data_IF_555532361150
#
_entry.id   IF_555532361150
#
_cell.length_a   1.000
_cell.length_b   1.000
_cell.length_c   1.000
_cell.angle_alpha   90.00
_cell.angle_beta   90.00
_cell.angle_gamma   90.00
#
_symmetry.space_group_name_H-M   'P 1'
#
loop_
_entity.id
_entity.type
_entity.pdbx_description
1 polymer ?
#
# COMPACT_ATOMS: atom_id res chain seq x y z
N UNK A 1 -16.36 9.92 -3.13
CA UNK A 1 -17.58 8.98 -3.54
C UNK A 1 -18.08 8.07 -2.04
N UNK A 2 -19.31 8.77 -2.20
CA UNK A 2 -20.20 8.29 -1.22
C UNK A 2 -20.79 6.87 -1.75
N UNK A 3 -20.47 6.20 -2.80
CA UNK A 3 -20.90 5.02 -3.88
C UNK A 3 -21.85 5.19 -4.57
N UNK A 4 -23.27 6.14 -3.71
CA UNK A 4 -24.55 6.23 -4.36
C UNK A 4 -24.98 7.37 -5.25
N UNK A 5 -23.93 8.31 -5.16
CA UNK A 5 -24.02 9.91 -5.82
C UNK A 5 -22.82 10.03 -6.93
N UNK A 6 -23.72 10.45 -7.83
CA UNK A 6 -22.79 11.43 -8.87
C UNK A 6 -23.02 12.66 -9.00
N UNK A 7 -21.91 13.60 -8.61
CA UNK A 7 -22.32 15.00 -9.03
C UNK A 7 -22.36 15.09 -10.36
N UNK A 8 -23.29 15.73 -11.00
CA UNK A 8 -23.06 15.30 -12.56
C UNK A 8 -21.92 16.81 -13.12
N UNK A 9 -22.83 18.37 -11.74
CA UNK A 9 -21.51 19.35 -11.88
C UNK A 9 -20.86 19.62 -10.88
N UNK A 10 -19.76 19.82 -10.94
CA UNK A 10 -19.26 20.13 -9.33
C UNK A 10 -17.85 20.54 -8.84
N UNK A 11 -17.48 21.18 -8.16
CA UNK A 11 -15.98 21.60 -7.97
C UNK A 11 -15.33 20.89 -7.14
N UNK A 12 -13.86 21.11 -6.92
CA UNK A 12 -13.16 20.51 -5.22
C UNK A 12 -12.38 21.19 -5.64
N UNK A 13 -12.38 21.88 -4.79
CA UNK A 13 -11.47 22.41 -3.83
C UNK A 13 -10.30 21.62 -2.80
N UNK A 14 -9.03 21.90 -3.11
CA UNK A 14 -7.74 21.63 -2.71
C UNK A 14 -6.86 22.18 -1.81
N UNK A 15 -6.70 21.77 -0.35
CA UNK A 15 -5.98 23.25 0.10
C UNK A 15 -4.49 22.08 0.79
N UNK A 16 -3.47 22.10 0.88
CA UNK A 16 -2.36 21.55 1.65
C UNK A 16 -2.76 20.15 1.73
N UNK A 17 -2.50 19.63 -0.25
CA UNK A 17 -2.69 18.77 -0.84
C UNK A 17 -3.84 17.54 -0.41
N UNK A 18 -4.99 17.68 -0.08
CA UNK A 18 -6.29 17.45 0.32
C UNK A 18 -7.42 18.08 0.10
N UNK A 19 -8.31 16.94 0.07
CA UNK A 19 -9.52 17.28 -0.64
C UNK A 19 -9.93 18.30 0.59
N UNK A 20 -10.13 19.54 0.00
CA UNK A 20 -11.08 20.45 1.77
C UNK A 20 -12.53 19.92 1.32
N UNK A 21 -13.20 20.40 -0.04
CA UNK A 21 -14.44 20.81 -0.41
C UNK A 21 -15.35 20.15 -1.82
N UNK A 22 -16.13 19.13 -1.72
CA UNK A 22 -16.86 18.98 -3.01
C UNK A 22 -17.93 19.38 -2.72
N UNK A 23 -18.79 19.76 -3.96
CA UNK A 23 -19.72 20.53 -4.02
C UNK A 23 -20.37 21.13 -5.63
N UNK A 24 -21.13 21.29 -6.06
CA UNK A 24 -22.37 22.21 -6.75
C UNK A 24 -21.49 22.77 -7.60
N UNK A 25 -21.25 24.05 -6.48
CA UNK A 25 -20.40 25.39 -6.84
C UNK A 25 -19.85 25.78 -5.01
N UNK A 26 -18.31 26.10 -5.81
CA UNK A 26 -17.45 26.40 -4.58
C UNK A 26 -16.64 27.89 -5.04
N UNK A 27 -17.19 28.58 -4.11
CA UNK A 27 -16.12 29.90 -4.51
C UNK A 27 -14.27 29.63 -4.51
N UNK A 28 -14.13 29.92 -5.36
CA UNK A 28 -12.19 30.33 -5.08
C UNK A 28 -11.67 31.03 -4.17
N UNK A 29 -11.46 30.70 -3.54
CA UNK A 29 -10.53 31.47 -2.19
C UNK A 29 -9.80 32.38 -2.87
N UNK A 30 -9.36 33.50 -2.77
CA UNK A 30 -8.36 34.38 -2.93
C UNK A 30 -7.14 34.05 -2.85
N UNK A 31 -6.24 34.02 -4.49
CA UNK A 31 -5.05 33.25 -4.71
C UNK A 31 -5.02 32.36 -5.01
N UNK A 32 -6.23 31.04 -5.32
CA UNK A 32 -6.28 29.90 -5.51
C UNK A 32 -6.10 29.52 -6.92
N UNK A 33 -5.35 28.85 -7.59
CA UNK A 33 -5.63 28.25 -9.00
C UNK A 33 -6.86 27.61 -9.51
N UNK A 34 -7.06 28.22 -10.05
CA UNK A 34 -8.18 27.50 -10.66
C UNK A 34 -8.07 26.61 -11.77
N UNK A 35 -8.00 25.69 -11.86
CA UNK A 35 -7.97 25.02 -13.68
C UNK A 35 -9.56 24.47 -13.84
N UNK A 36 -9.63 25.08 -14.86
CA UNK A 36 -11.03 24.57 -16.05
C UNK A 36 -10.88 22.95 -16.52
N UNK A 37 -11.76 22.25 -15.91
CA UNK A 37 -12.40 20.66 -16.37
C UNK A 37 -13.37 20.21 -16.89
N UNK A 38 -14.14 21.36 -17.42
CA UNK A 38 -15.26 21.52 -18.22
C UNK A 38 -15.84 20.01 -19.23
N UNK A 39 -16.22 19.72 -19.33
CA UNK A 39 -16.60 18.17 -20.37
C UNK A 39 -15.32 17.53 -19.77
N UNK A 40 -15.46 17.12 -18.20
CA UNK A 40 -14.43 16.16 -17.90
C UNK A 40 -14.77 15.45 -16.33
N UNK A 41 -14.72 14.57 -15.95
CA UNK A 41 -14.96 13.49 -14.92
C UNK A 41 -13.78 13.70 -14.05
N UNK A 42 -14.36 14.35 -12.34
CA UNK A 42 -13.17 13.57 -11.89
C UNK A 42 -13.16 12.72 -10.95
N UNK A 43 -12.41 12.08 -11.10
CA UNK A 43 -12.18 10.47 -10.76
C UNK A 43 -11.24 10.37 -9.18
N UNK A 44 -11.44 9.77 -8.11
CA UNK A 44 -10.74 9.48 -7.31
C UNK A 44 -9.23 9.34 -8.13
N UNK A 45 -7.96 9.11 -7.62
CA UNK A 45 -6.74 8.71 -8.26
C UNK A 45 -6.91 6.91 -8.02
N UNK A 46 -6.98 6.16 -9.09
CA UNK A 46 -6.58 4.72 -8.79
C UNK A 46 -5.68 4.35 -7.44
N UNK A 47 -5.65 3.24 -6.86
CA UNK A 47 -5.03 2.46 -6.16
C UNK A 47 -4.62 0.83 -6.62
N UNK A 48 -2.98 0.68 -7.19
CA UNK A 48 -2.95 -0.50 -7.37
C UNK A 48 -2.60 -1.17 -6.04
N UNK A 49 -3.10 -2.53 -5.76
CA UNK A 49 -3.01 -3.33 -4.11
C UNK A 49 -2.05 -4.06 -3.89
N UNK A 50 -1.52 -4.47 -5.65
CA UNK A 50 -0.34 -5.55 -5.72
C UNK A 50 0.45 -4.91 -7.13
N UNK A 51 1.37 -4.10 -6.50
CA UNK A 51 2.03 -3.07 -7.74
C UNK A 51 3.21 -4.20 -7.23
N UNK A 52 4.60 -4.27 -8.09
CA UNK A 52 5.77 -4.60 -7.61
C UNK A 52 6.77 -3.86 -8.55
N UNK A 53 6.80 -2.31 -8.19
CA UNK A 53 7.57 -1.33 -8.94
C UNK A 53 9.10 -1.77 -8.99
N UNK A 54 9.37 -1.67 -10.21
CA UNK A 54 10.56 -2.58 -10.46
C UNK A 54 11.95 -1.10 -9.88
N UNK A 55 12.46 -1.93 -8.58
CA UNK A 55 13.68 -1.00 -7.64
C UNK A 55 14.70 -1.38 -8.39
N UNK A 56 15.37 0.17 -8.71
CA UNK A 56 16.76 0.46 -8.98
C UNK A 56 17.47 -0.01 -7.69
N UNK A 57 18.90 0.22 -7.66
CA UNK A 57 19.79 -0.56 -7.11
C UNK A 57 20.11 0.51 -5.82
N UNK A 58 19.88 1.71 -6.06
CA UNK A 58 20.12 2.89 -5.20
C UNK A 58 18.72 3.25 -4.08
N UNK A 59 19.55 3.59 -2.51
CA UNK A 59 18.41 3.79 -2.10
C UNK A 59 17.35 5.46 -1.84
N UNK A 60 18.52 6.09 -2.71
CA UNK A 60 17.72 7.73 -2.75
C UNK A 60 18.17 7.59 -4.55
N UNK A 61 17.38 7.33 -5.54
CA UNK A 61 17.54 7.76 -7.06
C UNK A 61 17.02 9.49 -7.29
N UNK A 62 17.39 10.14 -7.88
CA UNK A 62 16.76 11.11 -8.20
C UNK A 62 15.72 11.09 -8.51
N UNK A 63 14.99 9.81 -9.47
CA UNK A 63 13.64 9.47 -9.77
C UNK A 63 13.39 7.99 -10.32
N UNK A 64 12.91 7.63 -10.16
CA UNK A 64 12.51 6.25 -10.59
C UNK A 64 10.95 6.16 -11.52
N UNK A 65 11.27 5.61 -12.59
CA UNK A 65 10.48 5.72 -13.77
C UNK A 65 9.60 5.04 -13.71
N UNK A 66 9.24 3.61 -12.69
CA UNK A 66 8.57 2.48 -12.89
C UNK A 66 7.21 3.79 -12.25
N UNK A 67 7.58 4.17 -10.93
CA UNK A 67 6.72 5.16 -9.71
C UNK A 67 5.97 5.99 -10.91
N UNK A 68 7.07 6.79 -11.46
CA UNK A 68 6.41 8.17 -12.40
C UNK A 68 5.60 7.51 -13.15
N UNK A 69 5.86 6.30 -14.03
CA UNK A 69 4.91 6.18 -14.84
C UNK A 69 3.54 5.38 -14.48
N UNK A 70 3.39 4.65 -13.07
CA UNK A 70 2.31 4.72 -12.65
C UNK A 70 1.37 5.52 -12.30
N UNK A 71 2.08 6.68 -11.87
CA UNK A 71 1.75 8.58 -11.63
C UNK A 71 0.66 8.72 -13.13
N UNK A 72 1.70 8.86 -14.34
CA UNK A 72 1.45 8.93 -15.23
C UNK A 72 -0.18 8.53 -16.03
N UNK A 73 -0.10 7.30 -15.44
CA UNK A 73 -1.30 6.00 -15.75
C UNK A 73 -2.57 6.98 -14.93
N UNK A 74 -2.16 7.67 -13.92
CA UNK A 74 -3.31 7.75 -13.15
C UNK A 74 -3.81 6.85 -11.91
N UNK A 75 -2.62 5.82 -11.29
CA UNK A 75 -2.13 5.17 -10.27
C UNK A 75 -1.55 6.39 -9.19
N UNK A 76 -2.34 6.71 -8.06
CA UNK A 76 -1.98 7.61 -7.53
C UNK A 76 -1.32 7.00 -6.27
N UNK A 77 -1.60 5.73 -5.79
CA UNK A 77 -1.23 4.92 -4.67
C UNK A 77 -0.79 3.58 -5.20
N UNK A 78 -0.12 3.00 -4.89
CA UNK A 78 0.45 1.41 -4.86
C UNK A 78 1.00 0.97 -3.60
N UNK A 79 0.38 -0.41 -3.63
CA UNK A 79 1.10 -1.09 -2.32
C UNK A 79 1.95 -2.29 -3.14
N UNK A 80 2.82 -2.59 -2.87
CA UNK A 80 3.73 -3.38 -3.07
C UNK A 80 4.38 -4.68 -1.59
N UNK A 81 3.65 -5.68 -1.89
CA UNK A 81 3.60 -6.87 -1.20
C UNK A 81 4.55 -7.77 -1.43
N UNK A 82 5.53 -7.32 -1.55
CA UNK A 82 7.37 -8.03 -1.89
C UNK A 82 7.94 -6.50 -2.15
N UNK A 83 8.43 -5.90 -0.82
CA UNK A 83 8.42 -4.68 -0.91
C UNK A 83 10.13 -5.16 -0.63
N UNK A 84 11.13 -3.89 -0.90
CA UNK A 84 12.58 -3.99 -0.77
C UNK A 84 12.83 -3.34 0.60
N UNK A 85 13.91 -3.43 1.24
CA UNK A 85 14.19 -2.30 2.08
C UNK A 85 14.83 -0.53 1.40
N UNK A 86 14.32 -0.41 0.11
CA UNK A 86 14.15 0.56 -0.22
C UNK A 86 12.89 1.23 -0.70
N UNK A 87 12.05 0.45 -0.31
CA UNK A 87 10.57 0.90 -0.73
C UNK A 87 9.89 1.62 0.00
N UNK A 88 10.28 1.82 1.53
CA UNK A 88 9.90 2.59 2.47
C UNK A 88 11.15 3.65 2.11
N UNK A 89 12.08 3.82 2.21
CA UNK A 89 12.68 5.12 1.65
C UNK A 89 12.26 6.05 0.73
N UNK A 90 12.12 5.30 -0.30
CA UNK A 90 11.12 6.10 -1.45
C UNK A 90 9.46 6.85 -1.30
N UNK A 91 9.03 5.83 -0.73
CA UNK A 91 7.55 6.27 -0.32
C UNK A 91 7.69 7.79 0.87
N UNK A 92 8.81 7.45 1.60
CA UNK A 92 9.28 9.12 2.24
C UNK A 92 10.03 10.17 0.96
N UNK A 93 10.56 9.54 0.10
CA UNK A 93 11.46 10.77 -0.46
C UNK A 93 10.06 11.40 -1.61
N UNK A 94 9.04 10.58 -1.66
CA UNK A 94 7.42 11.22 -2.37
C UNK A 94 6.75 12.05 -1.70
N UNK A 95 6.72 11.72 -0.33
CA UNK A 95 6.15 12.16 0.95
C UNK A 95 6.51 13.92 1.22
N UNK A 96 7.83 13.96 1.24
CA UNK A 96 8.84 14.89 1.17
C UNK A 96 8.87 15.48 -0.27
N UNK A 97 8.34 15.00 -0.98
CA UNK A 97 8.46 15.73 -2.74
C UNK A 97 9.50 16.04 -3.74
N UNK A 98 10.70 15.54 -2.92
CA UNK A 98 11.81 14.39 -3.49
C UNK A 98 11.84 14.15 -4.85
N UNK A 99 10.95 13.51 -4.73
CA UNK A 99 10.81 12.70 -6.20
C UNK A 99 9.11 12.10 -6.29
N UNK A 100 9.03 12.11 -8.01
CA UNK A 100 7.59 12.21 -8.40
C UNK A 100 7.26 10.65 -8.39
N UNK A 101 5.89 10.98 -8.00
CA UNK A 101 5.58 9.44 -8.12
C UNK A 101 4.45 8.65 -7.36
N UNK A 102 3.54 7.59 -7.53
CA UNK A 102 2.63 7.16 -6.94
C UNK A 102 3.43 6.92 -5.33
N UNK A 103 2.28 7.26 -3.75
CA UNK A 103 2.54 6.64 -2.85
C UNK A 103 2.92 5.51 -2.58
N UNK A 104 3.55 5.12 -1.85
CA UNK A 104 4.03 4.06 -1.87
C UNK A 104 3.62 3.38 -0.14
N UNK A 105 2.78 2.10 -0.52
CA UNK A 105 2.90 1.19 0.93
C UNK A 105 3.51 -0.22 0.70
N UNK A 106 4.79 -0.56 1.67
CA UNK A 106 5.46 -1.77 1.22
C UNK A 106 5.22 -2.95 2.26
N UNK A 107 5.54 -3.61 1.84
CA UNK A 107 5.04 -4.59 3.32
C UNK A 107 6.45 -4.95 4.27
N UNK A 108 8.08 -4.49 3.09
CA UNK A 108 9.21 -5.09 3.26
C UNK A 108 9.21 -6.10 2.59
N UNK A 109 10.68 -6.95 3.02
CA UNK A 109 10.41 -8.65 2.42
C UNK A 109 9.10 -9.15 2.63
N UNK A 110 9.20 -10.40 2.32
CA UNK A 110 7.85 -11.51 2.47
C UNK A 110 8.52 -12.64 3.39
N UNK A 111 7.70 -12.70 3.96
CA UNK A 111 8.12 -14.13 4.89
C UNK A 111 8.18 -15.09 4.73
N UNK A 112 9.17 -15.41 4.31
CA UNK A 112 9.32 -16.80 3.23
C UNK A 112 10.01 -17.68 4.58
N UNK A 113 10.27 -19.02 4.41
CA UNK A 113 10.41 -19.85 5.33
C UNK A 113 12.36 -20.01 4.77
N UNK A 114 12.79 -19.24 3.40
CA UNK A 114 14.16 -19.46 3.48
C UNK A 114 14.69 -18.35 4.35
N UNK A 115 14.14 -17.00 4.04
CA UNK A 115 14.57 -16.00 4.62
C UNK A 115 14.40 -15.62 5.60
N UNK A 116 13.30 -16.21 6.61
CA UNK A 116 12.38 -15.58 7.36
C UNK A 116 12.42 -16.74 8.44
N UNK A 117 12.89 -18.12 9.04
CA UNK A 117 12.23 -19.09 9.75
C UNK A 117 11.44 -18.50 11.22
N UNK A 118 10.53 -18.85 10.88
CA UNK A 118 9.46 -18.83 12.12
C UNK A 118 9.82 -20.01 12.95
N UNK A 119 9.90 -20.17 14.02
CA UNK A 119 9.67 -20.99 14.95
C UNK A 119 9.14 -21.28 16.26
N UNK A 120 9.03 -19.96 16.37
CA UNK A 120 8.58 -19.77 17.67
C UNK A 120 7.36 -18.37 17.33
N UNK A 121 6.19 -18.26 18.05
CA UNK A 121 5.87 -16.85 18.64
C UNK A 121 6.59 -15.53 18.58
N UNK A 122 7.76 -15.43 19.16
CA UNK A 122 8.66 -14.68 19.54
C UNK A 122 9.56 -14.57 18.21
N UNK A 123 9.62 -15.49 17.43
CA UNK A 123 10.10 -15.29 16.21
C UNK A 123 9.85 -13.99 15.17
N UNK A 124 7.96 -14.78 15.28
CA UNK A 124 7.03 -13.92 14.43
C UNK A 124 7.20 -12.49 15.07
N UNK A 125 7.05 -12.25 15.88
CA UNK A 125 6.61 -11.01 16.96
C UNK A 125 8.25 -10.15 16.91
N UNK A 126 9.45 -10.84 16.85
CA UNK A 126 10.62 -10.05 16.63
C UNK A 126 10.60 -9.57 15.15
N UNK A 127 10.22 -10.68 14.51
CA UNK A 127 10.36 -9.80 12.58
C UNK A 127 9.36 -8.88 12.69
N UNK A 128 8.16 -8.71 12.95
CA UNK A 128 6.94 -7.89 12.77
C UNK A 128 7.64 -6.43 13.84
N UNK A 129 8.04 -6.67 14.74
CA UNK A 129 7.97 -5.41 15.50
C UNK A 129 9.44 -4.68 14.32
N UNK A 130 10.34 -5.30 14.02
CA UNK A 130 11.51 -4.84 13.14
C UNK A 130 11.00 -4.04 12.17
N UNK A 131 9.68 -4.57 11.27
CA UNK A 131 9.60 -4.24 10.22
C UNK A 131 8.62 -2.74 10.46
N UNK A 132 7.67 -2.95 11.76
CA UNK A 132 6.84 -1.90 12.12
C UNK A 132 8.08 -0.23 12.40
N UNK A 133 8.86 -1.06 13.34
CA UNK A 133 10.11 -0.35 13.49
C UNK A 133 10.88 0.51 12.26
N UNK A 134 11.04 -0.16 10.80
CA UNK A 134 10.97 0.62 9.97
C UNK A 134 9.66 1.32 8.89
N UNK A 135 8.91 1.61 9.50
CA UNK A 135 7.54 2.18 9.03
C UNK A 135 6.88 1.21 8.46
N UNK A 136 6.93 0.42 7.67
CA UNK A 136 6.09 -1.02 7.28
C UNK A 136 4.93 -0.91 7.91
N UNK A 137 3.88 -0.83 7.24
CA UNK A 137 2.08 -1.24 8.13
C UNK A 137 1.69 -2.13 7.75
N UNK A 138 2.11 -3.05 7.05
CA UNK A 138 1.89 -4.32 6.98
C UNK A 138 2.69 -4.98 6.66
N UNK A 139 2.93 -6.64 6.32
CA UNK A 139 3.20 -7.91 6.54
C UNK A 139 2.80 -9.06 5.26
N UNK A 140 3.33 -9.45 4.45
CA UNK A 140 3.17 -10.32 3.51
C UNK A 140 3.35 -11.57 4.39
N UNK A 141 3.17 -12.85 4.79
CA UNK A 141 3.19 -13.96 4.79
C UNK A 141 3.39 -14.34 3.26
N UNK A 142 4.52 -15.39 3.32
CA UNK A 142 4.99 -16.24 1.91
C UNK A 142 5.03 -17.56 2.40
N UNK A 143 4.00 -18.40 2.02
CA UNK A 143 4.28 -19.91 2.40
C UNK A 143 4.94 -20.55 3.28
N UNK A 144 4.75 -20.07 4.19
CA UNK A 144 5.00 -21.27 5.70
C UNK A 144 4.83 -22.52 6.11
N UNK A 145 5.46 -23.31 5.84
CA UNK A 145 4.76 -24.42 5.75
C UNK A 145 3.93 -25.03 6.80
N UNK A 146 3.92 -24.68 7.91
CA UNK A 146 3.02 -25.01 8.90
C UNK A 146 2.16 -24.11 9.30
N UNK A 147 0.55 -24.36 9.44
CA UNK A 147 -0.07 -23.59 9.45
C UNK A 147 0.05 -22.82 11.25
N UNK A 148 0.73 -23.52 12.12
CA UNK A 148 0.81 -22.73 13.66
C UNK A 148 2.04 -21.51 12.88
N UNK A 149 3.12 -21.99 11.93
CA UNK A 149 3.76 -20.57 11.72
C UNK A 149 3.29 -19.48 11.25
N UNK A 150 2.00 -19.60 10.03
CA UNK A 150 1.33 -18.42 9.61
C UNK A 150 0.09 -17.81 10.89
N UNK A 151 0.15 -18.53 11.65
CA UNK A 151 -0.95 -17.74 12.18
C UNK A 151 0.10 -17.46 13.87
N UNK A 152 1.21 -17.78 13.69
CA UNK A 152 2.02 -17.11 14.75
C UNK A 152 2.45 -15.12 14.38
N UNK A 153 2.90 -15.08 12.82
CA UNK A 153 3.04 -14.31 11.91
C UNK A 153 1.49 -13.30 12.36
N UNK A 154 0.11 -14.02 11.85
CA UNK A 154 -1.22 -13.14 12.07
C UNK A 154 -0.84 -12.76 13.59
N UNK A 155 -1.10 -13.51 14.42
CA UNK A 155 -1.28 -13.05 15.91
C UNK A 155 -0.19 -11.93 16.35
N UNK A 156 1.38 -12.11 16.07
CA UNK A 156 2.40 -10.99 16.04
C UNK A 156 1.58 -9.47 15.38
N UNK A 157 1.63 -9.66 13.97
CA UNK A 157 0.93 -8.62 13.41
C UNK A 157 -0.59 -7.97 14.09
N UNK A 158 -1.43 -8.47 14.85
CA UNK A 158 -2.27 -8.21 15.32
C UNK A 158 -1.97 -7.21 16.64
N UNK A 159 -0.99 -8.19 17.17
CA UNK A 159 -0.75 -7.54 18.76
C UNK A 159 0.55 -6.26 18.36
N UNK A 160 0.75 -5.93 17.10
CA UNK A 160 1.67 -4.79 16.69
C UNK A 160 0.56 -3.72 15.90
N UNK A 161 -0.58 -4.06 15.88
CA UNK A 161 -1.33 -3.49 15.18
C UNK A 161 -0.90 -2.94 14.04
N UNK A 162 -0.75 -4.23 12.75
CA UNK A 162 -0.11 -3.73 11.86
C UNK A 162 -0.51 -5.12 10.77
N UNK A 163 -1.05 -4.94 9.36
CA UNK A 163 -2.04 -5.92 8.69
C UNK A 163 -1.09 -7.04 8.74
N UNK A 164 -1.51 -8.11 8.44
CA UNK A 164 -1.20 -9.48 7.72
C UNK A 164 -1.57 -9.69 6.47
N UNK A 165 -1.10 -9.78 5.24
CA UNK A 165 -1.53 -10.75 4.18
C UNK A 165 -0.64 -11.74 4.07
N UNK A 166 -1.33 -12.45 2.98
CA UNK A 166 -0.91 -13.99 2.63
C UNK A 166 -0.63 -14.31 1.25
N UNK A 167 0.81 -15.00 0.63
CA UNK A 167 1.02 -15.28 -0.53
C UNK A 167 -0.67 -15.74 -1.36
N UNK A 168 -1.49 -16.48 -1.13
CA UNK A 168 -1.77 -17.60 -1.78
C UNK A 168 -1.41 -18.96 -2.15
N UNK A 169 -1.55 -19.68 -2.00
CA UNK A 169 -0.73 -21.10 -2.17
C UNK A 169 -1.60 -21.78 -3.61
N UNK A 170 -2.04 -21.25 -4.20
CA UNK A 170 -2.81 -22.19 -5.24
C UNK A 170 -3.30 -23.18 -4.82
N UNK A 171 -3.57 -23.34 -3.98
CA UNK A 171 -4.56 -24.82 -2.76
C UNK A 171 -5.21 -24.09 -1.95
N UNK A 172 -6.56 -24.47 -2.47
CA UNK A 172 -7.71 -23.93 -1.62
C UNK A 172 -7.60 -24.27 -0.34
N UNK A 173 -6.74 -25.36 0.07
CA UNK A 173 -7.45 -25.81 1.37
C UNK A 173 -6.30 -25.21 2.52
N UNK A 174 -5.20 -24.97 2.15
CA UNK A 174 -4.12 -23.98 2.99
C UNK A 174 -5.01 -22.49 2.52
N UNK A 175 -5.57 -22.01 1.28
CA UNK A 175 -6.41 -20.52 1.25
C UNK A 175 -7.46 -20.66 1.91
N UNK A 176 -8.22 -21.71 2.63
CA UNK A 176 -10.16 -21.50 3.18
C UNK A 176 -9.00 -21.19 5.07
N UNK A 177 -7.92 -21.93 5.23
CA UNK A 177 -7.47 -22.35 6.76
C UNK A 177 -6.70 -20.62 7.07
N UNK A 178 -6.25 -19.90 5.86
CA UNK A 178 -5.67 -18.58 5.85
C UNK A 178 -6.68 -17.30 6.28
N UNK A 179 -8.16 -17.85 5.36
CA UNK A 179 -8.93 -16.73 5.54
C UNK A 179 -10.05 -17.01 7.03
N UNK A 180 -9.92 -18.53 7.27
CA UNK A 180 -10.70 -19.03 8.82
C UNK A 180 -9.67 -18.40 10.31
N UNK A 181 -8.07 -18.10 9.69
CA UNK A 181 -7.34 -17.72 11.17
C UNK A 181 -7.93 -16.34 10.86
N UNK A 182 -8.05 -15.78 9.84
CA UNK A 182 -8.46 -13.95 9.95
C UNK A 182 -7.40 -13.17 9.20
N UNK A 183 -6.62 -13.80 8.20
CA UNK A 183 -5.47 -12.72 7.28
C UNK A 183 -6.61 -11.68 6.23
N UNK A 184 -5.96 -10.55 6.66
CA UNK A 184 -6.91 -9.52 5.41
C UNK A 184 -6.66 -9.68 4.43
N UNK A 185 -6.14 -10.45 4.03
CA UNK A 185 -6.08 -10.18 2.20
C UNK A 185 -5.56 -11.98 1.57
N UNK A 186 -5.89 -12.12 0.66
CA UNK A 186 -5.10 -13.38 0.03
C UNK A 186 -4.60 -12.74 -1.33
N UNK A 187 -3.26 -12.53 -1.74
CA UNK A 187 -2.45 -12.22 -2.26
C UNK A 187 -3.02 -12.92 -4.27
N UNK A 188 -2.61 -14.12 -4.03
CA UNK A 188 -3.09 -14.92 -5.42
C UNK A 188 -3.94 -15.70 -5.43
N UNK A 189 -4.80 -16.18 -5.86
CA UNK A 189 -5.74 -17.37 -6.63
C UNK A 189 -4.97 -18.27 -7.09
#
# INVERSE_FOLDING_TARGET
MNGDEVLERGDVLVTNNRIAQVGASIAAPPGARVIDVTGKTIIPGLVDVHAHPKTGREMAPDQEWSIAANLAYGVTTTRNPSGTRWNVAWGELIDAGEMVGSRIYATGFPLTSNNTPIKSYQDALNVVRRYKGQGVNSVKQYLQPRRIQRQWILQAAMAEGIIATNEGAADLKADITMAIDGYTAIEHS
#
